data_IF_762897176418
#
_entry.id   IF_762897176418
#
_cell.length_a   1.000
_cell.length_b   1.000
_cell.length_c   1.000
_cell.angle_alpha   90.00
_cell.angle_beta   90.00
_cell.angle_gamma   90.00
#
_symmetry.space_group_name_H-M   'P 1'
#
loop_
_entity.id
_entity.type
_entity.pdbx_description
1 polymer ?
#
# COMPACT_ATOMS: atom_id res chain seq x y z
N UNK A 1 -17.60 -19.52 17.02
CA UNK A 1 -16.75 -19.78 16.06
C UNK A 1 -15.55 -20.19 16.14
N UNK A 2 -14.86 -18.99 16.18
CA UNK A 2 -13.40 -18.81 16.39
C UNK A 2 -13.14 -20.10 16.90
N UNK A 3 -12.83 -20.34 18.71
CA UNK A 3 -12.65 -21.34 19.64
C UNK A 3 -13.40 -22.67 18.89
N UNK A 4 -14.30 -22.73 17.89
CA UNK A 4 -14.67 -24.35 18.02
C UNK A 4 -13.94 -24.83 16.51
N UNK A 5 -13.60 -24.13 15.87
CA UNK A 5 -12.26 -24.39 14.66
C UNK A 5 -11.28 -25.43 14.44
N UNK A 6 -11.24 -25.97 13.90
CA UNK A 6 -10.40 -27.27 13.95
C UNK A 6 -8.65 -26.44 13.37
N UNK A 7 -8.75 -25.83 12.53
CA UNK A 7 -7.60 -24.49 12.48
C UNK A 7 -8.00 -22.97 12.06
N UNK A 8 -7.38 -22.43 12.45
CA UNK A 8 -7.72 -20.99 12.35
C UNK A 8 -6.18 -20.26 11.21
N UNK A 9 -6.39 -19.70 10.07
CA UNK A 9 -5.83 -18.89 9.22
C UNK A 9 -5.41 -17.54 9.63
N UNK A 10 -4.84 -17.15 9.91
CA UNK A 10 -4.30 -15.57 10.48
C UNK A 10 -3.54 -15.20 8.57
N UNK A 11 -4.20 -13.99 8.13
CA UNK A 11 -3.17 -13.18 7.22
C UNK A 11 -1.60 -12.58 7.28
N UNK A 12 -1.13 -12.78 8.28
CA UNK A 12 0.32 -11.96 8.90
C UNK A 12 0.45 -12.50 10.49
N UNK A 13 1.65 -12.55 10.50
CA UNK A 13 2.09 -12.54 12.02
C UNK A 13 1.39 -11.83 12.90
N UNK A 14 1.09 -10.82 12.57
CA UNK A 14 0.59 -9.85 13.21
C UNK A 14 -1.06 -9.97 13.53
N UNK A 15 -1.64 -10.68 12.43
CA UNK A 15 -3.12 -10.75 12.34
C UNK A 15 -3.28 -12.22 13.26
N UNK A 16 -2.28 -12.65 13.65
CA UNK A 16 -2.20 -14.29 14.52
C UNK A 16 -2.52 -13.66 15.86
N UNK A 17 -1.07 -12.54 16.01
CA UNK A 17 -1.20 -12.41 17.38
C UNK A 17 -2.42 -11.43 17.91
N UNK A 18 -3.17 -10.69 16.90
CA UNK A 18 -4.63 -10.06 17.39
C UNK A 18 -5.57 -10.74 17.55
N UNK A 19 -5.53 -12.17 16.97
CA UNK A 19 -6.68 -13.60 17.23
C UNK A 19 -6.26 -14.14 18.32
N UNK A 20 -4.74 -14.19 18.39
CA UNK A 20 -4.46 -15.15 20.04
C UNK A 20 -4.69 -13.78 21.52
N UNK A 21 -4.09 -12.26 21.01
CA UNK A 21 -5.37 -11.73 21.99
C UNK A 21 -6.31 -11.43 21.84
N UNK A 22 -7.05 -11.71 21.27
CA UNK A 22 -8.78 -11.47 21.20
C UNK A 22 -9.47 -12.32 21.80
N UNK A 23 -8.95 -13.68 21.70
CA UNK A 23 -9.11 -15.07 22.09
C UNK A 23 -8.30 -15.48 22.61
N UNK A 24 -7.73 -15.23 24.31
CA UNK A 24 -6.85 -16.26 24.75
C UNK A 24 -6.80 -17.62 25.16
N UNK A 25 -8.62 -18.06 25.22
CA UNK A 25 -8.40 -19.94 25.25
C UNK A 25 -8.29 -20.81 23.76
N UNK A 26 -7.93 -20.25 22.36
CA UNK A 26 -7.53 -20.66 22.15
C UNK A 26 -6.06 -21.60 21.65
N UNK A 27 -5.75 -22.51 21.61
CA UNK A 27 -5.00 -22.75 21.20
C UNK A 27 -3.79 -22.26 20.29
N UNK A 28 -2.58 -21.41 20.66
CA UNK A 28 -2.05 -20.84 19.55
C UNK A 28 -1.19 -21.87 18.24
N UNK A 29 -1.25 -23.19 18.49
CA UNK A 29 -0.83 -24.32 17.57
C UNK A 29 -1.83 -24.47 16.40
N UNK A 30 -3.38 -23.95 16.71
CA UNK A 30 -4.72 -24.02 15.84
C UNK A 30 -4.24 -22.64 14.86
N UNK A 31 -3.60 -21.93 15.13
CA UNK A 31 -3.59 -20.60 14.48
C UNK A 31 -2.25 -20.39 13.77
N UNK A 32 -2.78 -20.58 12.22
CA UNK A 32 -1.58 -20.76 10.94
C UNK A 32 -1.88 -19.46 10.12
N UNK A 33 -0.28 -19.32 10.15
CA UNK A 33 -0.52 -17.94 9.33
C UNK A 33 -0.42 -18.32 7.70
N UNK A 34 -1.13 -17.81 6.44
CA UNK A 34 -1.27 -18.48 5.20
C UNK A 34 -1.37 -16.87 4.72
N UNK A 35 -0.65 -15.91 4.30
CA UNK A 35 -0.75 -14.54 3.37
C UNK A 35 -2.04 -14.85 2.51
N UNK A 36 -2.39 -13.55 2.26
CA UNK A 36 -2.72 -13.38 0.63
C UNK A 36 -2.64 -13.34 -0.11
N UNK A 37 -2.35 -13.81 -1.91
CA UNK A 37 -2.08 -14.00 -2.68
C UNK A 37 -2.05 -12.67 -3.41
N UNK A 38 -1.43 -12.49 -4.72
CA UNK A 38 -1.67 -11.46 -5.89
C UNK A 38 -1.95 -12.48 -7.60
N UNK A 39 -2.78 -12.28 -7.75
CA UNK A 39 -3.00 -12.72 -9.43
C UNK A 39 -1.91 -11.84 -10.35
N UNK A 40 -0.57 -11.97 -10.58
CA UNK A 40 0.55 -11.66 -11.46
C UNK A 40 0.10 -11.89 -12.88
N UNK A 41 -0.74 -12.26 -13.25
CA UNK A 41 -1.78 -12.27 -14.33
C UNK A 41 -2.87 -10.99 -14.57
N UNK A 42 -3.39 -10.55 -13.82
CA UNK A 42 -3.92 -9.55 -13.48
C UNK A 42 -3.32 -8.03 -13.44
N UNK A 43 -2.63 -8.29 -12.33
CA UNK A 43 -1.32 -6.73 -11.78
C UNK A 43 -0.21 -7.23 -12.42
N UNK A 44 0.25 -6.56 -13.31
CA UNK A 44 1.28 -6.84 -14.00
C UNK A 44 1.76 -5.31 -14.50
N UNK A 45 3.21 -5.03 -14.81
CA UNK A 45 3.80 -3.40 -15.25
C UNK A 45 3.07 -3.31 -16.86
N UNK A 46 1.90 -1.78 -16.79
CA UNK A 46 1.84 -1.23 -18.14
C UNK A 46 2.31 -1.45 -19.17
N UNK A 47 1.99 -1.24 -20.21
CA UNK A 47 3.05 -0.61 -21.55
C UNK A 47 3.20 0.87 -21.07
N UNK A 48 4.14 1.46 -20.97
CA UNK A 48 4.83 3.18 -20.96
C UNK A 48 3.27 4.24 -21.46
N UNK A 49 3.02 3.27 -22.57
CA UNK A 49 2.38 4.69 -23.26
C UNK A 49 0.56 4.43 -22.72
N UNK A 50 0.35 3.37 -22.41
CA UNK A 50 -1.13 3.06 -21.49
C UNK A 50 -0.96 4.14 -19.93
N UNK A 51 0.38 4.07 -19.44
CA UNK A 51 0.31 5.12 -18.41
C UNK A 51 0.36 6.18 -18.80
N UNK A 52 1.11 6.67 -19.56
CA UNK A 52 1.20 8.06 -20.18
C UNK A 52 -0.03 8.29 -20.36
N UNK A 53 -0.82 7.54 -21.41
CA UNK A 53 -2.36 7.91 -21.71
C UNK A 53 -3.19 8.28 -20.74
N UNK A 54 -3.41 7.19 -19.22
CA UNK A 54 -4.15 7.90 -18.16
C UNK A 54 -3.50 8.80 -17.36
N UNK A 55 -2.39 9.15 -17.46
CA UNK A 55 -1.94 10.34 -16.68
C UNK A 55 -2.09 11.54 -17.28
N UNK A 56 -2.54 11.46 -18.48
CA UNK A 56 -2.72 12.80 -19.29
C UNK A 56 -4.47 13.08 -19.15
N UNK A 57 -5.01 11.74 -19.14
CA UNK A 57 -6.60 12.19 -18.62
C UNK A 57 -6.95 12.72 -17.19
N UNK A 58 -5.56 12.15 -16.37
CA UNK A 58 -6.20 12.81 -15.48
C UNK A 58 -5.34 14.59 -15.21
N UNK A 59 -4.38 14.76 -16.11
CA UNK A 59 -3.96 16.10 -15.78
C UNK A 59 -2.26 16.21 -15.46
N UNK A 60 -1.96 14.66 -15.30
CA UNK A 60 -0.73 14.50 -14.73
C UNK A 60 0.41 14.86 -15.58
N UNK A 61 1.93 15.28 -15.41
CA UNK A 61 2.59 15.46 -16.32
C UNK A 61 3.16 14.22 -16.24
N UNK A 62 3.96 13.52 -17.11
CA UNK A 62 4.63 12.09 -17.09
C UNK A 62 5.65 12.38 -17.08
N UNK A 63 6.29 13.62 -17.20
CA UNK A 63 7.74 13.80 -17.10
C UNK A 63 8.27 14.00 -15.41
N UNK A 64 7.57 14.20 -14.43
CA UNK A 64 7.67 14.84 -13.17
C UNK A 64 7.52 13.48 -12.65
N UNK A 65 8.31 13.04 -11.43
CA UNK A 65 8.11 11.72 -10.45
C UNK A 65 7.09 12.25 -9.79
N UNK A 66 6.12 11.05 -9.24
CA UNK A 66 4.60 11.00 -9.30
C UNK A 66 4.74 9.84 -7.97
N UNK A 67 4.24 10.32 -6.94
CA UNK A 67 3.67 9.21 -5.98
C UNK A 67 2.56 9.09 -5.95
N UNK A 68 1.60 7.66 -6.37
CA UNK A 68 0.77 7.35 -5.96
C UNK A 68 -0.57 6.43 -4.68
N UNK A 69 -0.97 6.79 -4.36
CA UNK A 69 -2.02 6.05 -3.07
C UNK A 69 -3.23 5.79 -3.75
N UNK A 70 -3.47 4.55 -3.39
CA UNK A 70 -4.75 3.77 -3.99
C UNK A 70 -5.20 3.06 -3.04
N UNK A 71 -6.60 3.66 -2.19
CA UNK A 71 -7.85 2.79 -1.04
C UNK A 71 -8.85 3.77 -1.10
N UNK A 72 -9.64 3.07 0.10
CA UNK A 72 -10.82 3.64 0.92
C UNK A 72 -10.00 4.77 1.38
N UNK A 73 -10.81 6.06 1.52
CA UNK A 73 -10.66 7.13 2.97
C UNK A 73 -10.89 6.58 4.32
N UNK A 74 -10.34 6.11 4.85
CA UNK A 74 -10.78 5.48 6.12
C UNK A 74 -9.52 6.09 7.04
N UNK A 75 -9.82 5.84 8.39
CA UNK A 75 -8.52 6.36 9.22
C UNK A 75 -7.50 5.40 9.61
N UNK A 76 -7.84 4.29 9.10
CA UNK A 76 -6.43 2.83 9.14
C UNK A 76 -5.74 3.04 8.16
N UNK A 77 -6.35 3.95 6.58
CA UNK A 77 -5.58 3.90 6.02
C UNK A 77 -4.61 5.20 5.78
N UNK A 78 -4.68 6.03 6.73
CA UNK A 78 -3.88 7.30 7.12
C UNK A 78 -3.36 8.17 5.69
N UNK A 79 -4.58 8.19 5.23
CA UNK A 79 -4.95 9.39 4.09
C UNK A 79 -4.32 10.78 4.94
N UNK A 80 -4.92 10.85 6.07
CA UNK A 80 -4.37 12.41 6.45
C UNK A 80 -3.34 12.66 6.64
N UNK A 81 -2.07 11.47 7.04
CA UNK A 81 -1.01 11.32 7.12
C UNK A 81 -0.24 11.55 6.05
N UNK A 82 -0.66 11.32 5.05
CA UNK A 82 0.63 11.38 3.50
C UNK A 82 0.46 12.86 2.81
N UNK A 83 -1.13 13.34 3.11
CA UNK A 83 -1.20 14.19 2.96
C UNK A 83 -0.73 15.72 3.95
N UNK A 84 -0.64 15.48 5.09
CA UNK A 84 0.65 16.20 6.25
C UNK A 84 1.82 15.98 5.36
N UNK A 85 1.87 15.20 5.33
CA UNK A 85 3.51 15.08 4.97
C UNK A 85 3.69 15.46 3.04
N UNK A 86 2.71 15.31 2.70
CA UNK A 86 3.32 15.54 1.25
C UNK A 86 3.25 17.51 1.14
N UNK A 87 2.99 17.95 2.11
CA UNK A 87 3.55 19.40 2.28
C UNK A 87 5.11 19.53 2.68
N UNK A 88 5.80 18.81 2.37
CA UNK A 88 7.30 18.49 2.13
C UNK A 88 7.75 17.68 1.31
N UNK A 89 7.12 17.00 0.60
CA UNK A 89 7.25 16.77 -0.73
C UNK A 89 8.28 17.93 -1.46
N UNK A 90 9.39 17.08 -2.05
CA UNK A 90 9.97 18.15 -3.31
C UNK A 90 9.13 19.07 -4.21
N UNK A 91 9.06 19.70 -4.61
CA UNK A 91 8.43 20.75 -5.54
C UNK A 91 7.86 19.98 -6.65
N UNK A 92 9.07 19.19 -7.49
CA UNK A 92 8.46 18.77 -8.49
C UNK A 92 7.64 17.43 -8.47
N UNK A 93 7.43 16.46 -7.31
CA UNK A 93 6.79 15.29 -6.93
C UNK A 93 4.97 15.85 -7.23
N UNK A 94 4.78 14.89 -7.54
CA UNK A 94 3.11 15.23 -8.18
C UNK A 94 2.79 13.70 -7.28
N UNK A 95 1.45 14.09 -6.77
CA UNK A 95 0.50 12.86 -5.95
C UNK A 95 -0.39 12.84 -6.69
N UNK A 96 -0.60 11.78 -7.05
CA UNK A 96 -1.99 11.18 -6.93
C UNK A 96 -2.97 10.18 -6.04
N UNK A 97 -3.99 10.71 -5.84
CA UNK A 97 -4.77 10.08 -5.26
C UNK A 97 -5.89 9.78 -5.27
N UNK A 98 -6.03 8.11 -5.58
CA UNK A 98 -7.27 7.44 -5.88
C UNK A 98 -7.97 7.21 -5.03
N UNK A 99 -8.79 7.65 -3.93
CA UNK A 99 -9.34 7.57 -3.08
C UNK A 99 -10.38 8.07 -2.79
N UNK A 100 -11.55 7.33 -2.94
CA UNK A 100 -12.70 7.12 -2.49
C UNK A 100 -13.45 6.75 -1.22
N UNK A 101 -14.80 6.77 -1.31
CA UNK A 101 -15.69 6.12 -0.25
C UNK A 101 -15.52 6.19 1.03
N UNK A 102 -15.24 6.90 1.77
CA UNK A 102 -14.82 7.80 2.66
C UNK A 102 -16.21 6.83 3.86
N UNK A 103 -15.47 6.06 5.34
CA UNK A 103 -16.15 5.85 5.88
C UNK A 103 -17.50 6.55 6.48
N UNK A 104 -16.93 7.58 7.22
CA UNK A 104 -18.22 8.99 7.31
C UNK A 104 -18.29 10.07 6.66
N UNK A 105 -18.98 10.94 6.98
CA UNK A 105 -19.10 11.83 6.75
C UNK A 105 -17.96 13.12 6.99
N UNK A 106 -17.39 12.96 7.85
CA UNK A 106 -16.53 13.84 9.11
C UNK A 106 -15.10 13.18 8.72
N UNK A 107 -15.01 12.26 8.10
CA UNK A 107 -13.81 11.74 7.53
C UNK A 107 -13.55 12.50 6.41
N UNK A 108 -14.52 12.30 5.61
CA UNK A 108 -14.58 13.28 4.36
C UNK A 108 -14.28 14.75 4.11
N UNK A 109 -15.28 15.12 5.11
CA UNK A 109 -15.24 16.30 5.07
C UNK A 109 -13.45 16.97 5.57
N UNK A 110 -12.88 16.12 6.25
CA UNK A 110 -11.45 16.45 6.78
C UNK A 110 -10.24 16.36 5.84
N UNK A 111 -10.49 15.63 5.14
CA UNK A 111 -9.81 14.57 3.84
C UNK A 111 -9.93 15.51 2.97
N UNK A 112 -11.44 16.22 2.68
CA UNK A 112 -11.62 17.35 1.23
C UNK A 112 -10.84 18.97 1.57
N UNK A 113 -10.83 19.12 2.93
CA UNK A 113 -10.08 20.51 3.47
C UNK A 113 -8.56 20.23 3.67
N UNK A 114 -8.22 19.16 3.88
CA UNK A 114 -6.87 18.96 3.82
C UNK A 114 -6.31 18.47 2.54
N UNK A 115 -6.76 18.32 1.58
CA UNK A 115 -6.68 18.23 0.00
C UNK A 115 -6.68 19.57 -0.43
N UNK A 116 -7.55 20.32 -0.25
CA UNK A 116 -8.22 21.71 -0.92
C UNK A 116 -6.47 22.48 -0.06
N UNK A 117 -6.68 22.44 1.31
CA UNK A 117 -5.21 23.33 1.74
C UNK A 117 -4.02 22.81 0.46
N UNK A 118 -3.61 21.57 0.87
CA UNK A 118 -2.38 21.19 0.14
C UNK A 118 -2.53 21.88 -1.42
N UNK A 119 -3.66 21.52 -1.96
CA UNK A 119 -3.48 22.02 -3.52
C UNK A 119 -2.95 23.28 -3.72
N UNK A 120 -3.61 24.09 -2.63
CA UNK A 120 -3.39 25.49 -2.80
C UNK A 120 -1.66 25.79 -2.23
N UNK A 121 -1.27 25.10 -1.50
CA UNK A 121 0.09 25.43 -0.89
C UNK A 121 1.02 24.86 -1.87
N UNK A 122 0.61 23.83 -2.81
CA UNK A 122 2.07 23.42 -3.60
C UNK A 122 0.71 22.73 -4.79
N UNK A 123 1.28 22.87 -6.10
CA UNK A 123 0.67 22.13 -7.88
C UNK A 123 1.05 20.69 -7.59
N UNK A 124 0.58 20.21 -8.44
CA UNK A 124 1.18 19.03 -8.78
C UNK A 124 0.10 17.70 -7.77
N UNK A 125 -1.45 17.96 -7.21
CA UNK A 125 -1.97 16.93 -6.50
C UNK A 125 -3.55 16.81 -7.14
N UNK A 126 -3.63 15.49 -7.70
CA UNK A 126 -4.65 15.68 -8.34
C UNK A 126 -5.65 13.99 -7.60
N UNK A 127 -6.45 14.25 -7.04
CA UNK A 127 -7.38 13.20 -6.17
C UNK A 127 -8.60 12.89 -7.34
N UNK A 128 -8.51 12.20 -7.73
CA UNK A 128 -9.57 10.44 -8.01
C UNK A 128 -10.79 10.33 -7.39
N UNK A 129 -11.92 10.56 -6.94
CA UNK A 129 -12.74 10.24 -5.89
C UNK A 129 -13.28 8.99 -6.55
N UNK A 130 -13.53 8.77 -7.77
CA UNK A 130 -14.42 7.71 -8.28
C UNK A 130 -13.97 6.48 -8.31
N UNK A 131 -14.86 5.61 -8.33
CA UNK A 131 -13.94 3.81 -8.54
C UNK A 131 -13.34 3.62 -9.43
N UNK A 132 -12.05 3.42 -9.97
CA UNK A 132 -11.49 3.16 -11.01
C UNK A 132 -11.30 1.55 -11.39
N UNK A 133 -11.89 1.14 -12.75
CA UNK A 133 -11.80 -0.12 -12.50
C UNK A 133 -10.23 -0.65 -12.68
N UNK A 134 -9.69 -1.78 -12.50
CA UNK A 134 -8.85 -2.74 -12.33
C UNK A 134 -7.61 -2.07 -12.96
N UNK A 135 -7.99 -1.84 -14.68
CA UNK A 135 -7.10 -1.72 -15.34
C UNK A 135 -6.65 -0.04 -15.62
N UNK A 136 -7.21 1.06 -15.23
CA UNK A 136 -6.70 1.89 -14.95
C UNK A 136 -5.68 2.16 -13.71
N UNK A 137 -5.95 1.71 -12.45
CA UNK A 137 -5.32 2.04 -11.13
C UNK A 137 -4.27 0.88 -11.77
N UNK A 138 -4.23 -0.27 -12.09
CA UNK A 138 -2.63 -0.77 -12.81
C UNK A 138 -2.32 0.01 -12.95
N UNK A 139 -2.60 0.89 -14.32
CA UNK A 139 -2.44 1.72 -15.44
C UNK A 139 -1.27 2.76 -14.47
N UNK A 140 -2.05 3.47 -13.47
CA UNK A 140 -1.40 4.48 -12.63
C UNK A 140 -0.52 3.78 -11.77
N UNK A 141 -0.41 2.88 -11.05
CA UNK A 141 0.73 1.92 -9.96
C UNK A 141 1.81 1.69 -11.15
N UNK A 142 1.63 1.43 -12.74
CA UNK A 142 2.95 1.00 -13.35
C UNK A 142 3.68 2.52 -13.66
N UNK A 143 2.73 3.73 -13.73
CA UNK A 143 3.47 4.78 -14.26
C UNK A 143 4.03 5.49 -12.81
N UNK A 144 3.79 5.33 -11.99
CA UNK A 144 3.99 5.74 -10.97
C UNK A 144 5.47 5.62 -10.09
N UNK A 145 6.38 6.35 -9.62
CA UNK A 145 7.53 5.89 -9.56
C UNK A 145 7.72 5.35 -8.14
N UNK A 146 6.92 5.75 -7.37
CA UNK A 146 6.47 4.99 -5.81
C UNK A 146 5.36 5.06 -5.69
N UNK A 147 4.18 4.05 -4.55
CA UNK A 147 3.25 3.67 -3.90
C UNK A 147 3.66 3.83 -2.34
N UNK A 148 2.76 4.65 -2.24
CA UNK A 148 2.92 5.06 -0.76
C UNK A 148 1.33 4.68 0.13
N UNK A 149 1.80 3.73 1.14
CA UNK A 149 0.90 3.20 2.13
C UNK A 149 1.10 3.78 3.86
N UNK A 150 0.85 4.66 3.73
CA UNK A 150 0.62 5.32 5.13
C UNK A 150 -0.35 5.11 6.37
N UNK A 151 -0.79 3.31 6.21
CA UNK A 151 -2.03 3.08 7.03
C UNK A 151 -1.34 2.90 8.46
N UNK A 152 -2.24 3.04 9.28
CA UNK A 152 -1.63 3.27 10.49
C UNK A 152 -2.44 1.82 11.52
N UNK A 153 -3.19 0.82 10.46
CA UNK A 153 -3.47 -0.54 10.69
C UNK A 153 -3.61 -1.17 9.49
N UNK A 154 -2.41 -2.51 9.46
CA UNK A 154 -2.89 -2.97 7.75
C UNK A 154 -2.76 -4.40 8.15
N UNK A 155 -3.48 -5.43 7.92
CA UNK A 155 -3.80 -6.78 8.37
C UNK A 155 -2.63 -7.68 7.80
N UNK A 156 -2.41 -7.55 6.18
CA UNK A 156 -1.12 -7.78 5.60
C UNK A 156 -1.06 -6.51 4.63
N UNK A 157 -1.26 -6.03 3.94
CA UNK A 157 -1.66 -4.87 3.04
C UNK A 157 -1.68 -5.50 1.48
N UNK A 158 -2.48 -5.95 0.68
CA UNK A 158 -2.82 -6.56 -0.76
C UNK A 158 -2.47 -5.15 -1.56
N UNK A 159 -2.88 -4.00 -1.33
CA UNK A 159 -2.61 -3.26 -2.28
C UNK A 159 -1.04 -2.84 -2.22
N UNK A 160 -0.14 -3.64 -1.31
CA UNK A 160 1.25 -3.10 -1.82
C UNK A 160 1.66 -3.88 -2.92
N UNK A 161 0.93 -5.48 -2.48
CA UNK A 161 1.41 -6.50 -3.25
C UNK A 161 1.24 -5.88 -5.07
N UNK A 162 -0.21 -5.03 -5.33
CA UNK A 162 -0.82 -4.38 -6.20
C UNK A 162 0.35 -3.95 -6.71
N UNK A 163 0.83 -2.65 -5.83
CA UNK A 163 1.64 -1.59 -6.47
C UNK A 163 3.23 -2.96 -6.66
N UNK A 164 3.48 -3.68 -6.04
CA UNK A 164 4.59 -4.56 -6.18
C UNK A 164 4.63 -5.50 -7.46
N UNK A 165 3.37 -5.91 -7.78
CA UNK A 165 3.58 -6.71 -8.89
C UNK A 165 3.15 -6.03 -10.49
N UNK A 166 2.61 -4.42 -9.91
CA UNK A 166 3.13 -3.45 -11.30
C UNK A 166 4.44 -2.96 -11.05
N UNK A 167 5.52 -3.63 -10.91
CA UNK A 167 6.76 -3.50 -10.36
C UNK A 167 7.14 -1.72 -9.94
N UNK A 168 5.95 -1.99 -9.06
CA UNK A 168 5.73 -0.03 -8.79
C UNK A 168 6.76 -0.17 -7.26
N UNK A 169 8.20 0.35 -6.86
CA UNK A 169 8.51 0.54 -5.58
C UNK A 169 7.36 1.15 -4.15
N UNK A 170 7.61 0.51 -3.23
CA UNK A 170 6.66 0.83 -2.26
C UNK A 170 7.04 2.12 -1.19
N UNK A 171 6.70 2.95 -0.24
CA UNK A 171 7.15 3.53 0.51
C UNK A 171 5.85 3.45 1.64
N UNK A 172 6.21 2.82 2.58
CA UNK A 172 5.20 2.18 3.55
C UNK A 172 5.40 1.86 4.85
N UNK A 173 4.15 2.37 5.56
CA UNK A 173 4.52 2.37 7.41
C UNK A 173 4.99 0.55 7.29
N UNK A 174 5.95 0.82 9.06
CA UNK A 174 6.01 -0.68 9.09
C UNK A 174 4.99 -1.31 10.56
N UNK A 175 3.49 -1.09 10.21
CA UNK A 175 2.72 -1.83 10.77
C UNK A 175 2.22 -3.01 10.40
N UNK A 176 1.22 -3.93 11.53
CA UNK A 176 0.33 -4.96 10.99
C UNK A 176 1.43 -5.62 10.18
N UNK A 177 0.85 -6.51 9.10
CA UNK A 177 1.67 -7.18 8.16
C UNK A 177 2.35 -6.73 7.04
N UNK A 178 2.47 -5.55 7.01
CA UNK A 178 3.03 -4.74 5.92
C UNK A 178 4.71 -5.18 5.49
N UNK A 179 5.01 -5.41 6.91
CA UNK A 179 6.62 -6.00 7.09
C UNK A 179 7.32 -7.14 6.38
N UNK A 180 6.01 -7.83 6.55
CA UNK A 180 5.67 -9.39 5.64
C UNK A 180 5.36 -9.64 4.21
N UNK A 181 5.26 -7.89 3.79
CA UNK A 181 4.78 -8.10 2.42
C UNK A 181 6.51 -6.96 1.94
N UNK A 182 6.92 -5.91 2.28
CA UNK A 182 7.33 -5.07 2.04
C UNK A 182 8.89 -5.36 2.57
N UNK A 183 10.00 -5.88 1.78
CA UNK A 183 11.15 -5.96 2.42
C UNK A 183 11.54 -4.86 2.33
N UNK A 184 12.30 -4.27 3.59
CA UNK A 184 12.97 -2.60 3.83
C UNK A 184 14.41 -2.65 2.80
N UNK A 185 14.56 -1.71 2.28
CA UNK A 185 15.86 -1.66 1.50
C UNK A 185 16.37 -2.72 0.68
N UNK A 186 15.00 -3.16 0.11
CA UNK A 186 15.22 -4.42 -0.96
C UNK A 186 14.12 -4.40 -1.93
N UNK A 187 12.75 -3.96 -1.63
CA UNK A 187 11.72 -3.92 -2.28
C UNK A 187 10.60 -3.01 -2.26
N UNK A 188 11.50 -2.05 -0.98
CA UNK A 188 10.33 -0.70 -0.63
C UNK A 188 11.28 -0.17 0.58
N UNK A 189 10.87 1.18 1.29
CA UNK A 189 11.26 1.62 2.26
C UNK A 189 9.84 1.62 3.33
N UNK A 190 10.37 1.28 4.52
CA UNK A 190 9.63 1.01 5.70
C UNK A 190 9.89 2.29 6.47
N UNK A 191 8.94 3.34 7.04
CA UNK A 191 8.75 4.05 7.59
C UNK A 191 7.73 3.76 8.71
N UNK A 192 8.94 4.39 10.08
CA UNK A 192 7.97 3.40 11.48
C UNK A 192 7.25 4.49 11.75
N UNK A 193 6.12 3.94 12.46
CA UNK A 193 4.54 4.35 12.84
C UNK A 193 4.36 4.57 14.35
N UNK A 194 4.05 5.36 14.96
CA UNK A 194 4.35 5.81 16.09
C UNK A 194 2.73 6.92 16.47
N UNK A 195 1.80 5.78 17.17
CA UNK A 195 0.46 6.65 16.81
C UNK A 195 0.58 7.61 17.86
N UNK A 196 1.49 7.65 19.25
CA UNK A 196 1.84 9.10 20.18
C UNK A 196 2.91 9.73 19.60
N UNK A 197 3.16 9.98 18.12
CA UNK A 197 4.08 10.88 17.94
C UNK A 197 3.74 10.73 16.10
N UNK A 198 2.40 11.19 15.55
CA UNK A 198 2.04 11.11 13.95
C UNK A 198 2.92 12.20 13.46
N UNK A 199 3.37 12.86 13.85
CA UNK A 199 4.64 14.10 13.46
C UNK A 199 5.81 13.69 13.17
N UNK A 200 6.16 12.99 13.83
CA UNK A 200 7.35 12.36 13.46
C UNK A 200 7.14 11.43 12.04
N UNK A 201 6.47 10.53 12.47
CA UNK A 201 6.07 9.45 10.82
C UNK A 201 5.72 10.24 9.84
N UNK A 202 5.36 11.52 10.05
CA UNK A 202 4.83 12.09 8.62
C UNK A 202 6.09 13.03 8.36
N UNK A 203 6.65 13.51 8.77
CA UNK A 203 8.32 13.75 8.85
C UNK A 203 9.14 13.15 7.87
N UNK A 204 9.33 11.56 8.09
CA UNK A 204 10.25 10.95 8.26
C UNK A 204 9.54 10.00 6.57
N UNK A 205 8.11 9.97 6.51
CA UNK A 205 7.14 9.93 5.26
C UNK A 205 7.37 10.77 4.36
N UNK A 206 7.65 11.79 4.47
CA UNK A 206 8.15 12.74 3.56
C UNK A 206 9.77 12.78 2.97
N UNK A 207 10.78 12.54 4.04
CA UNK A 207 12.07 12.66 3.74
C UNK A 207 12.46 11.23 2.97
N UNK A 208 11.35 10.01 3.29
CA UNK A 208 11.58 8.89 2.88
C UNK A 208 11.05 8.86 1.07
N UNK A 209 9.48 9.72 0.96
CA UNK A 209 9.80 10.23 -0.40
C UNK A 209 10.48 10.63 -1.09
N UNK A 210 11.03 11.52 -0.89
CA UNK A 210 11.71 12.68 -1.40
C UNK A 210 13.60 11.74 -1.47
N UNK A 211 13.66 11.12 -0.63
CA UNK A 211 15.13 10.46 -0.77
C UNK A 211 15.03 9.36 -1.92
N UNK A 212 13.58 8.90 -2.62
CA UNK A 212 13.42 7.43 -3.33
C UNK A 212 13.61 8.26 -4.92
N UNK A 213 12.43 9.57 -4.67
CA UNK A 213 11.89 9.75 -5.76
C UNK A 213 13.29 10.49 -6.37
N UNK A 214 14.05 11.22 -5.67
CA UNK A 214 15.59 11.48 -6.10
C UNK A 214 16.42 10.58 -6.78
N UNK A 215 15.93 9.16 -6.56
CA UNK A 215 17.15 8.33 -6.96
C UNK A 215 16.18 6.95 -7.56
N UNK A 216 15.94 7.49 -9.38
CA UNK A 216 15.17 6.81 -9.82
C UNK A 216 15.68 5.23 -10.68
N UNK A 217 16.73 5.48 -10.19
CA UNK A 217 17.55 4.08 -10.03
C UNK A 217 17.12 3.06 -9.50
N UNK A 218 16.79 3.83 -8.05
CA UNK A 218 16.66 2.67 -6.84
C UNK A 218 15.03 3.13 -6.89
N UNK A 219 14.52 3.17 -7.24
CA UNK A 219 12.97 3.13 -7.17
C UNK A 219 12.56 1.99 -8.24
N UNK A 220 13.44 1.70 -9.55
CA UNK A 220 13.37 1.26 -11.03
C UNK A 220 13.77 -0.28 -9.74
N UNK A 221 14.57 -0.28 -9.36
CA UNK A 221 15.32 -1.82 -8.46
C UNK A 221 14.72 -2.48 -7.60
N UNK A 222 13.88 -1.50 -6.75
CA UNK A 222 12.37 -1.79 -5.48
C UNK A 222 11.65 -2.56 -6.51
N UNK A 223 11.09 -1.93 -7.38
CA UNK A 223 9.80 -2.32 -8.36
C UNK A 223 10.08 -3.43 -8.77
N UNK A 224 11.34 -3.96 -9.25
CA UNK A 224 11.45 -5.22 -10.01
C UNK A 224 11.84 -6.24 -8.77
N UNK A 225 12.70 -5.80 -7.93
CA UNK A 225 12.49 -7.24 -6.61
C UNK A 225 11.34 -7.10 -6.40
N UNK A 226 10.17 -6.07 -5.91
CA UNK A 226 8.83 -6.78 -5.41
C UNK A 226 8.18 -7.37 -5.94
N UNK A 227 8.21 -7.19 -8.23
CA UNK A 227 7.60 -7.66 -8.60
C UNK A 227 8.41 -9.37 -8.59
N UNK A 228 9.18 -9.53 -8.74
CA UNK A 228 9.93 -10.97 -8.89
C UNK A 228 9.34 -11.74 -7.43
N UNK A 229 9.66 -10.87 -6.04
CA UNK A 229 8.83 -11.62 -4.73
C UNK A 229 7.29 -11.83 -4.78
N UNK A 230 6.88 -10.59 -5.59
CA UNK A 230 5.10 -11.44 -5.92
C UNK A 230 5.03 -12.53 -6.46
N UNK A 231 5.68 -12.68 -7.55
CA UNK A 231 6.02 -14.06 -8.26
C UNK A 231 6.28 -15.28 -7.60
N UNK A 232 7.31 -15.22 -6.80
CA UNK A 232 7.61 -16.03 -6.05
C UNK A 232 7.16 -16.47 -4.50
N UNK A 233 6.57 -15.59 -4.16
CA UNK A 233 5.74 -16.11 -2.64
C UNK A 233 5.10 -15.95 -2.35
N UNK A 234 4.13 -14.29 -3.29
CA UNK A 234 2.68 -14.04 -3.22
C UNK A 234 1.70 -14.92 -4.26
N UNK A 235 1.90 -15.10 -5.01
CA UNK A 235 1.34 -16.53 -6.21
C UNK A 235 0.10 -17.23 -5.31
N UNK A 236 -1.15 -16.92 -5.84
CA UNK A 236 -2.08 -18.13 -5.43
C UNK A 236 -2.04 -19.25 -6.39
N UNK A 237 -1.20 -19.69 -6.55
CA UNK A 237 -1.05 -21.24 -6.36
C UNK A 237 -0.14 -21.54 -5.75
N UNK A 238 0.82 -20.52 -4.67
CA UNK A 238 1.77 -20.95 -3.50
C UNK A 238 0.95 -20.93 -2.06
N UNK A 239 -0.01 -19.95 -2.15
CA UNK A 239 -1.04 -19.70 -1.10
C UNK A 239 -1.94 -20.78 -1.24
N UNK A 240 -1.96 -21.18 -2.61
CA UNK A 240 -3.51 -22.30 -1.86
C UNK A 240 -2.82 -23.78 -1.42
N UNK A 241 -1.15 -23.97 -1.90
CA UNK A 241 -0.70 -25.19 -1.50
C UNK A 241 -0.45 -25.18 -0.12
N UNK A 242 -0.12 -23.93 0.33
CA UNK A 242 0.18 -23.51 1.91
C UNK A 242 -0.83 -23.59 2.76
N UNK A 243 -2.22 -23.61 2.23
CA UNK A 243 -3.88 -23.73 2.39
C UNK A 243 -4.24 -25.01 2.73
N UNK A 244 -4.18 -26.04 1.47
CA UNK A 244 -3.96 -27.36 1.50
C UNK A 244 -2.59 -28.11 2.48
N UNK A 245 -2.05 -27.98 3.10
CA UNK A 245 -1.79 -27.95 3.80
C UNK A 245 -1.95 -28.11 5.27
N UNK A 246 -2.81 -27.51 5.06
CA UNK A 246 -3.29 -26.95 6.76
C UNK A 246 -4.71 -27.89 6.71
N UNK A 247 -5.36 -27.94 5.40
CA UNK A 247 -6.61 -28.90 5.67
C UNK A 247 -6.04 -30.68 5.57
N UNK A 248 -5.24 -30.96 4.99
CA UNK A 248 -4.31 -32.32 5.41
C UNK A 248 -3.86 -32.60 6.79
N UNK A 249 -4.09 -31.43 7.85
CA UNK A 249 -3.34 -31.64 8.84
C UNK A 249 -4.47 -31.81 9.86
N UNK A 250 -5.96 -31.24 9.67
CA UNK A 250 -7.23 -31.31 10.80
C UNK A 250 -8.00 -32.41 9.85
#
# INVERSE_FOLDING_TARGET
AVEAADAVIAVSSGMRDDVLSVYPGLDPNRVHVVKNGIDTDVWYPAPPERGESVLAELGVDPSRPMVAFVGRITRQKGVPHLIAAAHRFDPDIQVVLCAGAPDTPEIAAEVSAAVADLAAARGGIFWVQEFLPIGKIREILSAATAFVCPSVYEPLGIVNLEAMACATAVIASDVGGIPEVVDDGVTGTLVHYEAADPQDFEMRLAAAVNSLLSDPDRARRYGEAGRQRCIDEFSWAHIAEQTLEIYRKV
#
